data_IF_825945365089
#
_entry.id   IF_825945365089
#
_cell.length_a   1.000
_cell.length_b   1.000
_cell.length_c   1.000
_cell.angle_alpha   90.00
_cell.angle_beta   90.00
_cell.angle_gamma   90.00
#
_symmetry.space_group_name_H-M   'P 1'
#
loop_
_entity.id
_entity.type
_entity.pdbx_description
1 polymer ?
#
# COMPACT_ATOMS: atom_id res chain seq x y z
N UNK A 1 4.14 17.28 7.51
CA UNK A 1 5.31 16.21 6.17
C UNK A 1 4.78 16.05 5.17
N UNK A 2 4.65 16.45 3.77
CA UNK A 2 4.27 15.95 2.19
C UNK A 2 4.79 14.64 1.84
N UNK A 3 4.18 13.62 1.81
CA UNK A 3 5.06 12.63 0.97
C UNK A 3 4.07 11.77 -0.08
N UNK A 4 4.42 11.40 -1.61
CA UNK A 4 3.89 10.88 -2.85
C UNK A 4 5.05 9.54 -2.70
N UNK A 5 3.77 8.84 -2.66
CA UNK A 5 3.93 6.88 -2.50
C UNK A 5 3.70 6.84 -3.84
N UNK A 6 4.05 5.74 -4.49
CA UNK A 6 3.94 5.01 -5.50
C UNK A 6 4.02 3.36 -5.00
N UNK A 7 2.72 2.61 -5.24
CA UNK A 7 2.90 1.21 -4.95
C UNK A 7 2.99 0.81 -6.14
N UNK A 8 3.69 -0.22 -6.91
CA UNK A 8 3.10 -1.65 -7.29
C UNK A 8 2.85 -3.02 -6.47
N UNK A 9 1.68 -3.66 -7.27
CA UNK A 9 1.35 -4.82 -6.06
C UNK A 9 2.53 -5.77 -6.12
N UNK A 10 2.47 -6.63 -4.80
CA UNK A 10 2.91 -7.81 -5.15
C UNK A 10 2.09 -8.89 -5.44
N UNK A 11 2.93 -9.83 -6.06
CA UNK A 11 1.84 -11.00 -6.60
C UNK A 11 1.67 -12.24 -5.23
N UNK A 12 0.18 -12.00 -5.06
CA UNK A 12 -0.50 -13.19 -3.90
C UNK A 12 0.85 -14.64 -4.77
N UNK A 13 1.44 -14.95 -3.81
CA UNK A 13 2.09 -16.08 -3.86
C UNK A 13 0.79 -17.13 -3.46
N UNK A 14 0.42 -17.52 -4.78
CA UNK A 14 -0.60 -19.09 -4.66
C UNK A 14 0.30 -20.31 -4.36
N UNK A 15 0.23 -20.60 -2.77
CA UNK A 15 0.61 -22.05 -2.30
C UNK A 15 0.08 -23.41 -3.17
N UNK A 16 0.82 -23.25 -4.51
CA UNK A 16 0.41 -24.73 -5.04
C UNK A 16 2.17 -25.25 -5.62
N UNK A 17 2.77 -25.81 -5.07
CA UNK A 17 3.94 -26.58 -5.60
C UNK A 17 3.67 -27.93 -6.12
N UNK A 18 3.49 -27.62 -7.55
CA UNK A 18 4.10 -29.05 -8.45
C UNK A 18 4.16 -28.88 -10.00
N UNK A 19 5.54 -29.37 -10.29
CA UNK A 19 6.01 -28.79 -11.25
C UNK A 19 5.29 -28.91 -12.73
N UNK A 20 6.60 -28.84 -13.62
CA UNK A 20 6.20 -28.99 -15.29
C UNK A 20 6.06 -27.65 -16.34
N UNK A 21 7.77 -27.52 -16.79
CA UNK A 21 7.98 -26.62 -17.59
C UNK A 21 8.10 -27.47 -18.77
N UNK A 22 7.11 -26.89 -19.80
CA UNK A 22 7.06 -26.73 -21.52
C UNK A 22 6.13 -26.70 -21.93
N UNK A 23 5.48 -25.77 -21.82
CA UNK A 23 4.48 -25.45 -23.04
C UNK A 23 4.73 -23.82 -23.61
N UNK A 24 4.72 -23.79 -24.97
CA UNK A 24 5.53 -22.86 -25.59
C UNK A 24 4.46 -21.08 -25.52
N UNK A 25 5.00 -20.51 -25.17
CA UNK A 25 4.81 -19.09 -24.52
C UNK A 25 3.94 -18.03 -25.64
N UNK A 26 4.15 -19.07 -27.11
CA UNK A 26 3.14 -18.28 -27.94
C UNK A 26 1.63 -18.42 -28.51
N UNK A 27 1.42 -19.68 -27.60
CA UNK A 27 -0.11 -20.26 -27.57
C UNK A 27 -1.28 -20.06 -26.49
N UNK A 28 -0.65 -19.61 -25.34
CA UNK A 28 -1.16 -18.86 -24.59
C UNK A 28 -1.88 -17.38 -24.87
N UNK A 29 -0.96 -16.43 -25.98
CA UNK A 29 -1.08 -15.23 -26.19
C UNK A 29 -2.49 -15.20 -26.86
N UNK A 30 -2.54 -16.26 -27.62
CA UNK A 30 -3.88 -16.36 -28.70
C UNK A 30 -5.46 -16.34 -27.93
N UNK A 31 -5.61 -17.08 -27.00
CA UNK A 31 -6.69 -17.36 -26.21
C UNK A 31 -7.50 -16.56 -25.33
N UNK A 32 -7.03 -15.70 -24.96
CA UNK A 32 -7.01 -14.37 -23.82
C UNK A 32 -7.58 -12.74 -24.65
N UNK A 33 -7.52 -13.01 -26.36
CA UNK A 33 -8.34 -12.04 -27.24
C UNK A 33 -9.67 -12.29 -27.25
N UNK A 34 -10.14 -13.39 -27.15
CA UNK A 34 -11.73 -13.39 -27.47
C UNK A 34 -12.67 -13.52 -26.42
N UNK A 35 -12.19 -13.61 -24.91
CA UNK A 35 -12.66 -13.46 -23.75
C UNK A 35 -12.89 -12.04 -23.18
N UNK A 36 -13.59 -11.75 -24.18
CA UNK A 36 -13.89 -9.93 -23.12
C UNK A 36 -12.81 -9.78 -21.75
N UNK A 37 -11.87 -9.09 -21.24
CA UNK A 37 -11.28 -8.92 -20.38
C UNK A 37 -11.38 -9.64 -19.00
N UNK A 38 -9.94 -9.87 -19.45
CA UNK A 38 -8.76 -10.39 -18.18
C UNK A 38 -7.39 -10.27 -18.04
N UNK A 39 -7.61 -8.94 -17.95
CA UNK A 39 -5.41 -8.79 -17.54
C UNK A 39 -6.09 -8.43 -15.78
N UNK A 40 -4.85 -9.53 -15.19
CA UNK A 40 -4.88 -9.49 -14.09
C UNK A 40 -4.19 -7.99 -13.44
N UNK A 41 -5.36 -7.38 -13.05
CA UNK A 41 -4.72 -5.75 -13.20
C UNK A 41 -3.56 -5.80 -11.93
N UNK A 42 -3.08 -5.07 -11.90
CA UNK A 42 -1.71 -4.17 -11.03
C UNK A 42 -2.28 -3.23 -10.17
N UNK A 43 -2.71 -3.33 -9.07
CA UNK A 43 -3.29 -2.36 -8.06
C UNK A 43 -2.26 -1.37 -8.05
N UNK A 44 -2.02 -0.31 -8.69
CA UNK A 44 -1.52 1.06 -8.54
C UNK A 44 -2.03 2.29 -7.03
N UNK A 45 -1.40 2.52 -6.33
CA UNK A 45 -1.92 2.87 -5.34
C UNK A 45 -0.73 4.57 -4.98
N UNK A 46 -1.56 5.46 -5.19
CA UNK A 46 -0.93 6.83 -5.08
C UNK A 46 -1.65 7.54 -3.71
N UNK A 47 -0.45 7.69 -2.52
CA UNK A 47 -0.94 8.29 -1.61
C UNK A 47 0.30 9.79 -1.00
N UNK A 48 -0.91 10.94 -0.97
CA UNK A 48 -0.55 11.60 -0.52
C UNK A 48 -0.63 11.64 1.14
N UNK A 49 0.29 11.70 1.56
CA UNK A 49 0.83 11.51 3.39
C UNK A 49 1.02 13.07 3.76
N UNK A 50 0.59 13.21 5.18
CA UNK A 50 0.16 14.11 6.15
C UNK A 50 0.88 13.90 7.62
N UNK A 51 1.51 14.29 8.04
CA UNK A 51 1.66 14.28 9.64
C UNK A 51 1.32 15.40 10.53
N UNK A 52 0.92 15.99 11.28
CA UNK A 52 0.45 16.84 11.94
C UNK A 52 1.33 16.55 13.32
N UNK A 53 1.90 17.92 13.90
CA UNK A 53 3.29 17.82 15.20
C UNK A 53 2.02 18.03 16.28
N UNK A 54 1.02 17.85 16.43
CA UNK A 54 0.66 17.76 17.12
C UNK A 54 0.06 16.07 17.36
N UNK A 55 -0.22 15.59 16.34
CA UNK A 55 -0.56 13.99 16.97
C UNK A 55 0.84 13.20 16.14
N UNK A 56 1.73 13.12 17.22
CA UNK A 56 3.01 13.13 16.64
C UNK A 56 3.19 11.34 16.19
N UNK A 57 2.04 10.46 16.21
CA UNK A 57 1.69 9.19 16.17
C UNK A 57 0.83 8.92 15.21
N UNK A 58 -0.11 10.04 14.25
CA UNK A 58 -1.11 10.26 13.30
C UNK A 58 -0.60 10.72 12.59
N UNK A 59 -0.51 9.94 11.51
CA UNK A 59 -0.33 10.15 9.82
C UNK A 59 -1.73 10.00 9.34
N UNK A 60 -2.14 10.86 8.24
CA UNK A 60 -3.37 11.51 8.03
C UNK A 60 -3.06 10.91 6.48
N UNK A 61 -3.98 10.36 5.47
CA UNK A 61 -3.66 10.28 4.16
C UNK A 61 -4.80 10.43 3.06
N UNK A 62 -4.74 10.97 1.84
CA UNK A 62 -5.69 10.95 0.94
C UNK A 62 -5.16 10.26 -0.80
N UNK A 63 -5.59 10.08 -1.04
CA UNK A 63 -4.95 9.33 -2.26
C UNK A 63 -5.89 8.61 -3.55
N UNK A 64 -5.21 7.97 -4.79
CA UNK A 64 -6.08 6.81 -4.98
C UNK A 64 -5.38 5.55 -5.39
N UNK A 65 -6.68 4.71 -5.72
CA UNK A 65 -6.30 3.32 -5.83
C UNK A 65 -6.61 2.86 -7.13
N UNK A 66 -5.80 1.95 -8.24
CA UNK A 66 -6.41 1.17 -9.02
C UNK A 66 -7.09 0.00 -8.62
N UNK A 67 -8.14 -0.57 -8.81
CA UNK A 67 -8.91 -1.43 -8.82
C UNK A 67 -10.06 -1.94 -9.32
N UNK A 68 -10.60 -3.08 -8.98
CA UNK A 68 -12.22 -3.47 -9.51
C UNK A 68 -12.58 -3.26 -8.60
N UNK A 69 -14.06 -2.59 -9.08
CA UNK A 69 -14.75 -2.73 -7.90
C UNK A 69 -15.80 -3.03 -7.62
N UNK A 70 -16.98 -3.69 -7.36
CA UNK A 70 -17.76 -4.70 -6.80
C UNK A 70 -19.01 -5.53 -7.51
N UNK A 71 -18.62 -4.54 -9.07
CA UNK A 71 -18.96 -5.23 -10.52
C UNK A 71 -17.97 -5.57 -11.42
N UNK A 72 -16.64 -5.94 -10.37
CA UNK A 72 -15.52 -6.32 -11.61
C UNK A 72 -15.42 -5.19 -12.74
N UNK A 73 -15.74 -3.92 -12.42
CA UNK A 73 -15.54 -2.78 -12.96
C UNK A 73 -14.17 -2.16 -12.90
N UNK A 74 -12.76 -2.14 -13.40
CA UNK A 74 -11.52 -1.71 -13.30
C UNK A 74 -11.68 -0.01 -13.11
N UNK A 75 -11.41 0.75 -12.47
CA UNK A 75 -11.09 2.39 -11.88
C UNK A 75 -9.85 2.53 -11.32
N UNK A 76 -9.92 3.85 -11.26
CA UNK A 76 -9.11 4.61 -10.13
C UNK A 76 -10.40 5.04 -8.70
N UNK A 77 -9.97 4.60 -8.06
CA UNK A 77 -10.79 5.23 -6.68
C UNK A 77 -9.86 6.13 -5.58
N UNK A 78 -11.37 7.08 -5.27
CA UNK A 78 -10.81 7.74 -4.22
C UNK A 78 -10.25 7.39 -2.67
N UNK A 79 -9.56 7.59 -1.93
CA UNK A 79 -9.35 7.33 -0.58
C UNK A 79 -8.94 7.89 0.32
N UNK A 80 -9.28 8.08 1.65
CA UNK A 80 -8.58 9.23 2.79
C UNK A 80 -8.90 8.85 3.75
N UNK A 81 -7.45 8.75 4.72
CA UNK A 81 -7.57 7.44 5.99
C UNK A 81 -6.58 8.36 6.90
N UNK A 82 -6.34 7.45 8.15
CA UNK A 82 -5.86 7.96 9.31
C UNK A 82 -4.51 6.42 9.44
N UNK A 83 -3.67 6.42 9.60
CA UNK A 83 -2.46 5.68 10.32
C UNK A 83 -2.21 5.75 11.56
N UNK A 84 -1.81 5.31 12.14
CA UNK A 84 -1.26 4.86 13.75
C UNK A 84 -0.27 4.50 13.85
N UNK A 85 0.77 4.88 14.01
CA UNK A 85 2.33 4.83 14.18
C UNK A 85 2.53 3.78 15.62
N UNK A 86 2.46 2.39 15.52
CA UNK A 86 3.22 1.45 16.95
C UNK A 86 4.38 1.47 16.90
N UNK A 87 5.09 1.39 15.96
CA UNK A 87 6.79 1.28 15.90
C UNK A 87 7.09 2.69 15.02
N UNK A 88 7.68 3.50 15.76
CA UNK A 88 8.80 4.38 15.21
C UNK A 88 10.25 4.53 15.56
N UNK A 89 10.90 3.67 14.87
CA UNK A 89 12.51 3.86 15.14
C UNK A 89 13.15 4.46 14.38
N UNK A 90 13.35 5.77 14.97
CA UNK A 90 15.04 6.51 13.78
C UNK A 90 16.18 5.76 14.23
N UNK A 91 16.41 4.89 13.65
CA UNK A 91 17.40 3.77 14.45
C UNK A 91 19.50 5.22 14.42
N UNK A 92 19.85 5.43 15.49
CA UNK A 92 19.97 6.42 15.63
C UNK A 92 22.17 6.44 15.51
N UNK A 93 22.28 4.82 15.34
CA UNK A 93 23.38 4.42 15.12
C UNK A 93 23.92 4.09 13.56
N UNK A 94 22.77 4.19 12.86
CA UNK A 94 23.37 4.04 11.19
C UNK A 94 23.25 5.49 10.29
N UNK A 95 23.70 6.33 11.21
CA UNK A 95 24.07 7.90 10.21
C UNK A 95 24.97 7.66 9.21
N UNK A 96 24.76 7.57 8.37
CA UNK A 96 25.42 8.07 6.90
C UNK A 96 25.77 9.05 6.97
N UNK A 97 27.55 9.58 7.40
CA UNK A 97 27.79 11.01 7.66
C UNK A 97 28.21 11.26 6.16
N UNK A 98 27.31 12.01 5.14
CA UNK A 98 28.04 12.61 4.10
C UNK A 98 27.37 13.71 3.24
N UNK A 99 27.05 13.84 2.44
CA UNK A 99 26.84 15.09 1.08
C UNK A 99 25.42 15.65 2.19
N UNK A 100 24.64 14.70 2.60
CA UNK A 100 23.14 14.71 3.30
C UNK A 100 23.48 14.10 4.85
N UNK A 101 23.13 14.46 5.97
CA UNK A 101 23.11 13.83 6.81
C UNK A 101 21.92 13.03 6.69
N UNK A 102 21.82 11.55 6.92
CA UNK A 102 20.78 10.52 6.33
C UNK A 102 20.45 9.75 7.90
N UNK A 103 19.42 9.52 8.34
CA UNK A 103 19.02 8.34 9.30
C UNK A 103 18.06 7.76 8.83
N UNK A 104 18.39 6.04 9.13
CA UNK A 104 17.18 5.33 8.76
C UNK A 104 16.20 4.65 9.98
N UNK A 105 14.97 4.89 9.20
CA UNK A 105 14.08 4.71 9.79
C UNK A 105 12.90 3.09 9.30
N UNK A 106 12.40 2.63 10.78
CA UNK A 106 11.71 2.03 10.11
C UNK A 106 10.43 2.33 11.36
N UNK A 107 9.07 1.97 10.42
CA UNK A 107 7.94 2.59 10.98
C UNK A 107 6.83 1.37 10.63
N UNK A 108 5.93 1.14 11.28
CA UNK A 108 5.31 -0.04 11.42
C UNK A 108 3.82 0.82 12.30
N UNK A 109 2.73 -0.01 11.84
CA UNK A 109 1.53 0.39 12.25
C UNK A 109 -0.21 -0.45 12.15
N UNK A 110 -1.02 0.71 12.25
CA UNK A 110 -2.31 0.11 11.71
C UNK A 110 -3.01 1.46 10.90
N UNK A 111 -4.03 1.54 10.44
CA UNK A 111 -4.82 2.33 9.61
C UNK A 111 -6.09 1.84 9.40
N UNK A 112 -6.67 3.31 9.16
CA UNK A 112 -8.41 2.94 8.67
C UNK A 112 -8.12 3.83 7.10
N UNK A 113 -8.79 3.45 6.55
CA UNK A 113 -9.44 4.04 4.68
C UNK A 113 -10.80 3.86 4.58
N UNK A 114 -11.48 4.70 4.25
CA UNK A 114 -12.58 4.99 3.63
C UNK A 114 -12.51 5.48 2.08
N UNK A 115 -12.72 4.60 1.28
CA UNK A 115 -13.20 4.60 -0.21
C UNK A 115 -14.21 5.02 -0.26
N UNK A 116 -14.28 5.69 -1.85
CA UNK A 116 -15.60 6.05 -2.62
C UNK A 116 -16.35 4.99 -3.03
N UNK A 117 -15.85 3.92 -3.46
CA UNK A 117 -16.55 2.94 -3.69
C UNK A 117 -16.03 1.30 -3.04
N UNK A 118 -16.92 0.75 -2.89
CA UNK A 118 -16.51 -0.64 -2.85
C UNK A 118 -15.84 -1.37 -3.76
N UNK A 119 -14.76 -2.56 -3.22
CA UNK A 119 -13.92 -3.37 -3.94
C UNK A 119 -14.59 -4.53 -4.06
N UNK A 120 -14.06 -5.14 -5.37
CA UNK A 120 -14.52 -6.79 -5.20
C UNK A 120 -13.78 -7.30 -4.21
N UNK A 121 -12.51 -7.59 -3.83
CA UNK A 121 -11.70 -8.00 -2.67
C UNK A 121 -12.12 -7.75 -1.20
N UNK A 122 -12.08 -6.65 -1.09
CA UNK A 122 -13.00 -6.81 0.08
C UNK A 122 -13.96 -5.89 0.89
N UNK A 123 -14.72 -6.04 -0.53
CA UNK A 123 -16.07 -5.26 -0.18
C UNK A 123 -17.09 -4.14 0.74
N UNK A 124 -15.82 -3.63 1.27
CA UNK A 124 -16.03 -2.84 2.29
C UNK A 124 -15.79 -1.38 2.00
N UNK A 125 -16.66 -0.13 2.13
CA UNK A 125 -16.12 0.97 2.19
C UNK A 125 -15.12 1.70 3.05
N UNK A 126 -15.34 1.12 4.08
CA UNK A 126 -14.02 1.39 5.54
C UNK A 126 -13.21 -0.33 5.32
N UNK A 127 -11.62 0.35 5.20
CA UNK A 127 -10.69 -1.07 5.04
C UNK A 127 -9.69 -0.35 6.11
N UNK A 128 -9.69 -1.90 7.22
CA UNK A 128 -8.75 -1.60 7.75
C UNK A 128 -7.01 -2.09 7.14
N UNK A 129 -5.99 -1.31 7.31
CA UNK A 129 -4.66 -1.92 6.87
C UNK A 129 -3.84 -1.62 7.89
N UNK A 130 -2.73 -2.68 7.85
CA UNK A 130 -1.35 -3.16 8.60
C UNK A 130 -0.45 -1.99 7.26
N UNK A 131 0.38 -1.81 8.09
CA UNK A 131 1.78 -1.00 7.26
C UNK A 131 2.71 -1.06 7.90
N UNK A 132 4.01 -1.43 7.00
CA UNK A 132 5.27 -1.40 7.40
C UNK A 132 6.22 -0.68 6.58
N UNK A 133 7.24 0.11 6.83
CA UNK A 133 7.91 0.96 5.88
C UNK A 133 9.21 1.31 6.28
N UNK A 134 9.82 1.38 5.89
CA UNK A 134 11.79 1.10 5.81
C UNK A 134 11.95 2.05 4.62
N UNK A 135 12.99 2.84 5.28
CA UNK A 135 13.49 4.47 4.58
C UNK A 135 14.39 4.93 5.33
N UNK A 136 14.67 6.28 4.75
CA UNK A 136 15.09 6.85 5.61
C UNK A 136 15.61 8.48 5.10
N UNK A 137 15.74 9.23 6.39
CA UNK A 137 15.39 10.52 5.91
C UNK A 137 16.63 11.43 6.57
N UNK A 138 16.92 12.59 5.20
CA UNK A 138 18.11 13.48 5.22
C UNK A 138 17.38 14.94 5.77
N UNK A 139 18.12 15.23 6.60
CA UNK A 139 17.97 16.65 7.13
C UNK A 139 18.90 17.71 6.91
N UNK A 140 17.77 18.70 6.23
CA UNK A 140 18.04 20.25 5.40
C UNK A 140 17.81 21.11 6.41
N UNK A 141 18.47 22.54 6.53
CA UNK A 141 18.48 23.65 7.18
C UNK A 141 17.15 23.90 7.38
N UNK A 142 16.06 23.54 7.05
CA UNK A 142 14.57 23.79 6.89
C UNK A 142 13.98 22.81 6.59
N UNK A 143 13.87 21.92 6.17
CA UNK A 143 13.46 20.70 5.27
C UNK A 143 13.46 19.58 5.58
N UNK A 144 13.22 18.13 5.48
CA UNK A 144 13.72 17.26 5.67
C UNK A 144 13.22 16.24 4.41
N UNK A 145 14.09 15.65 3.72
CA UNK A 145 13.24 15.11 2.90
C UNK A 145 13.89 13.39 3.60
N UNK A 146 12.14 12.16 2.86
CA UNK A 146 12.98 11.08 2.88
C UNK A 146 12.06 10.38 1.97
N UNK A 147 12.91 9.10 1.70
CA UNK A 147 12.20 7.73 1.18
C UNK A 147 11.88 7.00 1.96
N UNK A 148 11.29 5.67 1.55
CA UNK A 148 11.13 4.53 2.17
C UNK A 148 10.77 3.72 1.05
N UNK A 149 10.68 2.34 1.13
CA UNK A 149 9.83 1.10 0.82
C UNK A 149 8.67 0.83 2.04
N UNK A 150 7.37 0.25 1.34
CA UNK A 150 6.47 0.32 2.05
C UNK A 150 5.54 -0.70 1.99
N UNK A 151 5.03 -2.20 2.86
CA UNK A 151 4.26 -3.06 2.38
C UNK A 151 2.86 -2.71 3.30
N UNK A 152 1.89 -2.56 2.88
CA UNK A 152 0.65 -2.53 3.58
C UNK A 152 0.00 -3.49 3.15
N UNK A 153 -0.89 -4.37 4.38
CA UNK A 153 -2.11 -5.42 3.62
C UNK A 153 -3.17 -4.69 4.27
N UNK A 154 -4.30 -4.92 3.30
CA UNK A 154 -5.72 -4.04 3.55
C UNK A 154 -7.08 -5.18 3.61
N UNK A 155 -7.49 -5.24 4.61
CA UNK A 155 -8.74 -6.22 4.98
C UNK A 155 -9.93 -5.07 5.38
N UNK A 156 -11.38 -5.80 6.08
CA UNK A 156 -12.25 -5.38 6.37
C UNK A 156 -12.52 -5.69 7.59
N UNK A 157 -11.37 -6.67 8.21
CA UNK A 157 -11.28 -6.82 9.62
C UNK A 157 -12.03 -8.17 9.88
N UNK A 158 -13.27 -9.30 8.52
CA UNK A 158 -14.13 -10.17 8.93
C UNK A 158 -13.57 -11.27 9.57
N UNK A 159 -12.07 -10.94 9.67
CA UNK A 159 -11.18 -12.71 10.38
C UNK A 159 -11.54 -12.35 11.76
N UNK A 160 -11.23 -11.23 12.02
CA UNK A 160 -11.20 -11.17 13.62
C UNK A 160 -13.08 -10.72 14.35
N UNK A 161 -13.87 -9.89 13.16
CA UNK A 161 -15.41 -9.81 13.70
C UNK A 161 -16.26 -10.35 13.30
N UNK A 162 -15.98 -11.54 12.52
CA UNK A 162 -16.73 -12.52 11.85
C UNK A 162 -17.94 -11.87 10.81
N UNK A 163 -19.08 -12.31 11.04
CA UNK A 163 -20.39 -11.78 10.42
C UNK A 163 -21.31 -10.84 11.10
N UNK A 164 -20.25 -9.78 11.77
CA UNK A 164 -20.44 -8.26 12.10
C UNK A 164 -20.10 -7.15 11.21
N UNK A 165 -18.98 -8.22 9.87
CA UNK A 165 -18.26 -7.00 8.51
C UNK A 165 -19.05 -8.29 7.49
N UNK A 166 -20.01 -7.28 6.52
CA UNK A 166 -20.36 -8.17 5.07
C UNK A 166 -19.42 -7.77 4.28
N UNK A 167 -19.71 -8.59 3.15
CA UNK A 167 -18.86 -8.83 2.17
C UNK A 167 -18.02 -9.82 2.06
N UNK A 168 -17.17 -10.03 0.73
CA UNK A 168 -15.84 -10.73 0.29
C UNK A 168 -14.44 -10.34 1.32
N UNK A 169 -13.73 -10.82 1.68
CA UNK A 169 -12.39 -10.49 2.73
C UNK A 169 -11.48 -11.13 2.08
N UNK A 170 -11.10 -10.90 0.93
CA UNK A 170 -9.35 -11.82 0.34
C UNK A 170 -7.97 -11.12 0.61
N UNK A 171 -8.31 -9.98 1.04
CA UNK A 171 -7.19 -9.22 2.17
C UNK A 171 -6.51 -8.55 0.72
N UNK A 172 -5.73 -7.58 0.26
CA UNK A 172 -4.84 -7.34 -0.89
C UNK A 172 -3.58 -6.57 0.09
N UNK A 173 -2.23 -7.23 -0.89
CA UNK A 173 -0.96 -6.88 -0.37
C UNK A 173 -0.22 -5.28 -1.56
N UNK A 174 -0.09 -4.65 -0.79
CA UNK A 174 0.91 -3.58 -1.76
C UNK A 174 2.57 -3.52 -1.26
N UNK A 175 3.10 -3.51 -2.41
CA UNK A 175 4.36 -3.14 -2.09
C UNK A 175 4.42 -1.91 -2.88
N UNK A 176 5.95 -0.93 -2.06
CA UNK A 176 5.95 0.49 -3.05
C UNK A 176 6.93 1.30 -2.15
N UNK A 177 7.53 2.37 -2.77
CA UNK A 177 8.01 3.36 -2.85
C UNK A 177 7.90 4.09 -2.55
N UNK A 178 8.23 5.31 -1.57
CA UNK A 178 7.59 6.77 -1.47
C UNK A 178 8.71 7.91 -1.21
N UNK A 179 8.83 8.86 -1.16
CA UNK A 179 9.89 10.48 -1.80
C UNK A 179 8.49 10.98 -0.89
N UNK A 180 9.10 11.78 -0.01
CA UNK A 180 8.68 13.20 0.71
C UNK A 180 9.11 14.03 0.87
N UNK A 181 8.84 15.43 1.22
CA UNK A 181 9.71 16.61 1.93
C UNK A 181 8.80 16.79 2.76
N UNK A 182 9.89 16.79 4.10
CA UNK A 182 9.11 17.11 5.49
C UNK A 182 9.77 18.75 5.81
N UNK A 183 8.53 19.96 5.98
CA UNK A 183 8.99 20.87 6.73
C UNK A 183 8.31 21.34 8.34
#
# INVERSE_FOLDING_TARGET
MVSLLFLPPLHAFSEDGQGGVKETQQEVFRMDMEKGVNPEYPGTLLLYLFEIKTLPHARFYFGQIRRSDEHGRAGFFGLGGVDLNLVDSVLPFARARGLLDSAPYVKAGIGLARFDRKTELIGTLVEAHLFLNVGAEALLPRTKLFWYLTLNHWSNGRGILGNLVPGPNKGEEFLGWGIGVGF
#
